data_IF_812152161360
#
_entry.id   IF_812152161360
#
_cell.length_a   1.000
_cell.length_b   1.000
_cell.length_c   1.000
_cell.angle_alpha   90.00
_cell.angle_beta   90.00
_cell.angle_gamma   90.00
#
_symmetry.space_group_name_H-M   'P 1'
#
loop_
_entity.id
_entity.type
_entity.pdbx_description
1 polymer ?
#
# COMPACT_ATOMS: atom_id res chain seq x y z
N UNK A 1 12.61 -13.62 -18.35
CA UNK A 1 12.58 -13.47 -16.87
C UNK A 1 12.58 -15.16 -16.73
N UNK A 2 13.42 -16.13 -15.71
CA UNK A 2 13.82 -17.16 -15.55
C UNK A 2 12.86 -18.14 -15.17
N UNK A 3 12.27 -19.17 -15.46
CA UNK A 3 11.28 -20.16 -15.55
C UNK A 3 11.78 -20.98 -13.98
N UNK A 4 10.98 -21.18 -13.32
CA UNK A 4 11.32 -21.67 -12.12
C UNK A 4 10.56 -22.89 -11.88
N UNK A 5 11.96 -24.00 -12.07
CA UNK A 5 11.25 -25.35 -11.73
C UNK A 5 10.84 -25.53 -10.32
N UNK A 6 10.18 -27.02 -10.19
CA UNK A 6 9.59 -27.16 -8.95
C UNK A 6 11.12 -28.58 -9.00
N UNK A 7 11.69 -28.31 -7.99
CA UNK A 7 13.02 -28.94 -7.82
C UNK A 7 12.64 -29.93 -6.57
N UNK A 8 11.50 -30.12 -5.86
CA UNK A 8 11.06 -30.87 -4.84
C UNK A 8 9.99 -31.74 -5.12
N UNK A 9 10.63 -33.10 -5.26
CA UNK A 9 10.05 -34.42 -5.98
C UNK A 9 9.45 -35.44 -5.24
N UNK A 10 9.79 -35.11 -3.63
CA UNK A 10 8.44 -35.64 -2.85
C UNK A 10 7.00 -36.22 -3.24
N UNK A 11 6.46 -35.29 -4.13
CA UNK A 11 4.74 -35.72 -4.23
C UNK A 11 4.86 -35.48 -5.42
N UNK A 12 4.17 -36.40 -6.43
CA UNK A 12 3.95 -36.31 -7.51
C UNK A 12 2.56 -35.93 -7.79
N UNK A 13 2.16 -35.88 -9.37
CA UNK A 13 0.99 -34.61 -9.26
C UNK A 13 -0.24 -35.50 -8.80
N UNK A 14 -0.42 -36.85 -8.64
CA UNK A 14 -1.69 -37.60 -7.89
C UNK A 14 -1.60 -37.49 -6.35
N UNK A 15 -0.01 -37.82 -6.03
CA UNK A 15 -0.20 -37.05 -4.41
C UNK A 15 -0.48 -35.79 -3.80
N UNK A 16 -0.74 -34.61 -4.85
CA UNK A 16 -0.76 -33.17 -4.81
C UNK A 16 -2.28 -33.08 -4.84
N UNK A 17 -3.00 -34.04 -5.50
CA UNK A 17 -4.01 -33.84 -5.95
C UNK A 17 -5.27 -34.62 -4.69
N UNK A 18 -4.96 -35.86 -4.34
CA UNK A 18 -4.88 -36.86 -2.84
C UNK A 18 -5.56 -35.43 -2.09
N UNK A 19 -3.99 -35.13 -1.58
CA UNK A 19 -3.59 -33.83 -0.38
C UNK A 19 -4.40 -33.20 -0.59
N UNK A 20 -4.73 -32.30 -1.32
CA UNK A 20 -5.70 -30.92 -1.90
C UNK A 20 -7.62 -31.08 -1.66
N UNK A 21 -7.54 -32.29 -1.90
CA UNK A 21 -9.03 -33.18 -1.90
C UNK A 21 -8.97 -33.55 -0.19
N UNK A 22 -8.37 -34.11 0.55
CA UNK A 22 -8.25 -34.01 1.67
C UNK A 22 -8.15 -32.71 2.51
N UNK A 23 -7.68 -31.33 2.22
CA UNK A 23 -7.12 -30.48 2.70
C UNK A 23 -8.79 -29.22 2.71
N UNK A 24 -8.92 -28.92 4.23
CA UNK A 24 -10.06 -27.94 4.72
C UNK A 24 -9.88 -26.66 4.58
N UNK A 25 -8.42 -26.84 4.29
CA UNK A 25 -8.33 -25.31 3.71
C UNK A 25 -8.02 -24.65 2.39
N UNK A 26 -9.34 -23.93 1.80
CA UNK A 26 -9.60 -24.22 0.13
C UNK A 26 -8.71 -23.21 -0.24
N UNK A 27 -7.62 -22.44 0.16
CA UNK A 27 -6.51 -21.99 -0.57
C UNK A 27 -5.20 -22.46 -0.84
N UNK A 28 -5.09 -23.41 0.30
CA UNK A 28 -3.85 -24.23 0.15
C UNK A 28 -4.29 -25.67 -0.70
N UNK A 29 -5.49 -25.90 -1.04
CA UNK A 29 -6.28 -26.66 -1.55
C UNK A 29 -5.81 -26.56 -3.21
N UNK A 30 -6.28 -25.16 -3.24
CA UNK A 30 -5.89 -24.54 -4.81
C UNK A 30 -4.86 -24.71 -5.42
N UNK A 31 -3.56 -24.16 -4.67
CA UNK A 31 -2.03 -23.97 -4.57
C UNK A 31 -1.62 -25.05 -5.04
N UNK A 32 -2.13 -26.24 -4.46
CA UNK A 32 -1.71 -27.81 -4.27
C UNK A 32 -2.38 -28.62 -5.96
N UNK A 33 -3.14 -28.02 -6.27
CA UNK A 33 -3.73 -28.43 -7.57
C UNK A 33 -3.15 -27.34 -8.81
N UNK A 34 -3.25 -26.45 -7.98
CA UNK A 34 -1.76 -25.45 -9.10
C UNK A 34 -0.58 -26.13 -9.59
N UNK A 35 -0.08 -26.53 -8.39
CA UNK A 35 1.42 -27.48 -8.11
C UNK A 35 1.08 -28.71 -9.24
N UNK A 36 0.23 -29.60 -9.11
CA UNK A 36 -0.27 -30.73 -9.62
C UNK A 36 0.05 -30.27 -11.64
N UNK A 37 -0.94 -29.41 -11.91
CA UNK A 37 -0.85 -29.00 -12.86
C UNK A 37 0.41 -28.92 -13.53
N UNK A 38 1.45 -27.77 -12.74
CA UNK A 38 2.24 -27.90 -13.31
C UNK A 38 3.45 -29.31 -13.53
N UNK A 39 3.40 -29.75 -12.82
CA UNK A 39 4.21 -31.03 -12.69
C UNK A 39 4.10 -31.59 -13.84
N UNK A 40 2.70 -32.00 -13.93
CA UNK A 40 2.27 -32.19 -15.70
C UNK A 40 2.23 -31.44 -16.73
N UNK A 41 3.17 -30.74 -16.55
CA UNK A 41 4.04 -29.60 -18.19
C UNK A 41 3.02 -29.00 -17.88
N UNK A 42 1.52 -28.22 -17.35
CA UNK A 42 0.66 -27.08 -18.05
C UNK A 42 1.63 -25.92 -17.67
N UNK A 43 1.80 -24.77 -18.66
CA UNK A 43 2.23 -23.99 -18.45
C UNK A 43 1.87 -22.86 -16.88
N UNK A 44 2.73 -22.30 -16.59
CA UNK A 44 2.31 -21.55 -15.13
C UNK A 44 0.86 -20.50 -15.42
N UNK A 45 1.43 -19.68 -16.14
CA UNK A 45 -0.38 -18.75 -16.78
C UNK A 45 -1.37 -19.56 -16.70
N UNK A 46 -1.59 -21.00 -17.86
CA UNK A 46 -2.89 -21.79 -17.21
C UNK A 46 -3.22 -22.34 -15.92
N UNK A 47 -1.84 -22.85 -15.48
CA UNK A 47 -2.12 -23.63 -14.10
C UNK A 47 -3.00 -22.79 -12.83
N UNK A 48 -2.59 -21.35 -12.90
CA UNK A 48 -2.70 -20.14 -12.12
C UNK A 48 -3.97 -19.87 -12.62
N UNK A 49 -4.54 -19.86 -13.70
CA UNK A 49 -5.98 -19.05 -14.25
C UNK A 49 -6.63 -20.34 -14.00
N UNK A 50 -6.75 -21.47 -13.93
CA UNK A 50 -7.39 -22.54 -13.90
C UNK A 50 -7.39 -22.93 -11.89
N UNK A 51 -6.71 -22.20 -11.38
CA UNK A 51 -6.72 -22.15 -9.88
C UNK A 51 -7.20 -20.87 -9.46
N UNK A 52 -7.34 -19.90 -10.27
CA UNK A 52 -8.12 -18.68 -9.88
C UNK A 52 -6.75 -18.01 -9.01
N UNK A 53 -6.07 -17.99 -9.39
CA UNK A 53 -4.52 -16.92 -9.17
C UNK A 53 -3.69 -16.14 -10.22
N UNK A 54 -3.23 -15.24 -10.01
CA UNK A 54 -2.12 -14.79 -10.64
C UNK A 54 -0.78 -15.19 -11.19
N UNK A 55 0.20 -15.20 -12.35
CA UNK A 55 1.00 -15.93 -12.86
C UNK A 55 1.84 -15.73 -11.50
N UNK A 56 1.86 -14.33 -10.99
CA UNK A 56 3.28 -14.58 -10.04
C UNK A 56 3.01 -14.97 -8.76
N UNK A 57 1.76 -15.02 -8.23
CA UNK A 57 1.02 -15.58 -7.23
C UNK A 57 1.71 -17.00 -7.21
N UNK A 58 1.62 -17.71 -7.83
CA UNK A 58 2.10 -19.18 -8.76
C UNK A 58 3.64 -18.82 -8.32
N UNK A 59 4.20 -18.27 -9.06
CA UNK A 59 5.12 -18.14 -8.81
C UNK A 59 5.84 -18.30 -7.39
N UNK A 60 5.44 -17.30 -6.80
CA UNK A 60 5.86 -16.99 -5.14
C UNK A 60 5.57 -18.27 -4.10
N UNK A 61 4.66 -18.68 -5.10
CA UNK A 61 3.84 -20.26 -4.29
C UNK A 61 4.83 -21.53 -4.79
N UNK A 62 5.55 -21.65 -5.69
CA UNK A 62 6.22 -22.68 -6.44
C UNK A 62 7.94 -22.62 -5.52
N UNK A 63 8.43 -21.13 -5.45
CA UNK A 63 9.53 -21.01 -4.48
C UNK A 63 9.15 -21.17 -3.09
N UNK A 64 8.29 -20.87 -2.28
CA UNK A 64 7.80 -21.77 -0.75
C UNK A 64 8.00 -22.94 -0.71
N UNK A 65 7.37 -23.44 -1.55
CA UNK A 65 6.92 -25.35 -1.87
C UNK A 65 8.38 -25.48 -1.83
N UNK A 66 9.13 -25.30 -3.05
CA UNK A 66 10.96 -25.97 -3.11
C UNK A 66 11.70 -25.57 -1.50
N UNK A 67 11.10 -24.49 -1.06
CA UNK A 67 12.15 -24.20 0.64
C UNK A 67 11.49 -25.17 1.57
N UNK A 68 9.94 -24.88 2.02
CA UNK A 68 9.29 -25.81 2.62
C UNK A 68 8.41 -26.72 2.78
N UNK A 69 8.11 -26.66 1.38
CA UNK A 69 7.06 -28.37 1.05
C UNK A 69 5.38 -28.15 1.51
N UNK A 70 5.27 -29.22 1.92
CA UNK A 70 3.30 -29.07 1.85
C UNK A 70 3.22 -28.25 3.06
N UNK A 71 4.12 -28.14 4.27
CA UNK A 71 4.01 -26.93 5.29
C UNK A 71 3.93 -25.70 4.77
N UNK A 72 4.45 -25.27 3.60
CA UNK A 72 4.57 -24.09 3.09
C UNK A 72 3.26 -23.45 2.58
N UNK A 73 2.84 -24.28 1.83
CA UNK A 73 1.47 -24.17 1.26
C UNK A 73 0.43 -23.61 1.94
N UNK A 74 -0.12 -23.45 3.39
CA UNK A 74 -0.65 -22.89 3.94
C UNK A 74 -0.41 -21.44 4.56
N UNK A 75 -1.38 -20.32 4.76
CA UNK A 75 -1.07 -18.80 5.08
C UNK A 75 -0.38 -19.18 6.19
N UNK A 76 0.84 -18.36 5.97
CA UNK A 76 1.27 -18.23 7.39
C UNK A 76 0.45 -17.74 7.92
N UNK A 77 0.27 -17.21 9.65
CA UNK A 77 -0.78 -16.30 9.86
C UNK A 77 0.78 -16.03 11.14
N UNK A 78 1.30 -14.87 10.37
CA UNK A 78 2.52 -14.43 10.48
C UNK A 78 2.08 -12.99 11.70
N UNK A 79 1.42 -13.35 12.85
CA UNK A 79 1.38 -12.57 14.25
C UNK A 79 0.40 -11.72 14.01
N UNK A 80 -0.22 -11.37 15.13
CA UNK A 80 -1.55 -10.25 15.31
C UNK A 80 -0.71 -8.99 15.02
N UNK A 81 -0.99 -9.09 13.44
CA UNK A 81 -0.85 -7.20 13.00
C UNK A 81 0.03 -6.61 13.84
N UNK A 82 0.32 -5.12 13.34
CA UNK A 82 0.79 -4.10 14.08
C UNK A 82 1.09 -4.58 15.71
N UNK A 83 2.06 -5.26 15.94
CA UNK A 83 1.80 -5.09 18.02
C UNK A 83 1.34 -3.83 18.37
N UNK A 84 0.15 -3.87 19.40
CA UNK A 84 -0.76 -2.72 19.73
C UNK A 84 0.09 -2.29 20.13
N UNK A 85 0.17 -0.43 20.15
CA UNK A 85 1.24 0.56 20.28
C UNK A 85 1.19 0.54 21.90
N UNK A 86 -0.23 0.78 22.05
CA UNK A 86 -0.94 0.59 24.18
C UNK A 86 -0.12 -0.81 24.64
N UNK A 87 0.11 -0.91 25.68
CA UNK A 87 0.42 -1.54 26.81
C UNK A 87 -0.75 -2.33 26.86
N UNK A 88 -0.91 -3.13 27.70
CA UNK A 88 -2.35 -3.71 28.46
C UNK A 88 -3.17 -2.43 29.48
N UNK A 89 -1.88 -2.34 30.24
CA UNK A 89 -2.22 -1.01 31.12
C UNK A 89 -2.50 -0.08 30.62
N UNK A 90 -1.97 0.35 29.61
CA UNK A 90 -2.64 2.11 29.03
C UNK A 90 -3.74 1.76 28.23
N UNK A 91 -4.02 0.48 27.87
CA UNK A 91 -5.57 0.13 27.66
C UNK A 91 -6.47 -0.12 28.17
N UNK A 92 -6.50 -0.09 29.41
CA UNK A 92 -7.49 -0.20 30.58
C UNK A 92 -7.35 1.16 31.24
N UNK A 93 -6.40 1.60 31.54
CA UNK A 93 -6.68 3.73 31.16
C UNK A 93 -7.69 4.36 30.21
N UNK A 94 -7.58 3.64 28.98
CA UNK A 94 -8.21 4.34 28.59
C UNK A 94 -9.50 4.03 28.00
N UNK A 95 -9.97 2.52 28.11
CA UNK A 95 -10.90 1.60 28.70
C UNK A 95 -11.95 3.01 29.75
N UNK A 96 -11.36 2.92 30.99
CA UNK A 96 -11.76 3.82 31.94
C UNK A 96 -12.22 5.13 31.66
N UNK A 97 -11.49 5.77 30.94
CA UNK A 97 -11.50 7.03 29.99
C UNK A 97 -12.71 7.39 29.06
N UNK A 98 -13.25 5.99 28.53
CA UNK A 98 -14.23 5.93 27.46
C UNK A 98 -15.40 5.87 28.72
N UNK A 99 -15.01 5.34 29.61
CA UNK A 99 -16.95 4.58 30.52
C UNK A 99 -16.44 6.11 31.67
N UNK A 100 -15.86 7.04 31.96
CA UNK A 100 -15.75 8.06 32.67
C UNK A 100 -16.34 9.09 31.43
N UNK A 101 -17.54 10.03 32.05
CA UNK A 101 -18.25 11.28 31.37
C UNK A 101 -16.69 12.58 31.05
N UNK A 102 -16.77 12.87 30.22
CA UNK A 102 -15.30 14.28 30.06
C UNK A 102 -15.86 14.79 30.82
N UNK A 103 -14.43 15.07 31.55
CA UNK A 103 -14.68 16.94 32.25
C UNK A 103 -14.35 17.68 32.10
N UNK A 104 -14.99 19.02 31.93
CA UNK A 104 -15.27 20.11 30.64
C UNK A 104 -14.00 21.05 31.28
N UNK A 105 -13.47 20.96 32.51
CA UNK A 105 -12.66 21.47 32.86
C UNK A 105 -11.48 20.99 32.48
N UNK A 106 -11.40 19.46 32.60
CA UNK A 106 -9.53 19.59 32.17
C UNK A 106 -9.78 18.60 30.70
N UNK A 107 -10.57 18.18 30.12
CA UNK A 107 -10.77 18.24 28.73
C UNK A 107 -11.62 18.63 27.73
N UNK A 108 -12.08 19.68 28.22
CA UNK A 108 -13.14 20.99 27.31
C UNK A 108 -13.95 20.28 26.15
N UNK A 109 -14.34 19.29 26.52
CA UNK A 109 -15.62 18.65 25.73
C UNK A 109 -16.71 17.93 26.86
N UNK A 110 -18.17 18.02 26.30
CA UNK A 110 -18.96 17.52 27.03
C UNK A 110 -19.15 16.14 26.71
N UNK A 111 -19.02 15.40 25.30
CA UNK A 111 -18.84 14.05 24.85
C UNK A 111 -17.27 14.13 24.14
N UNK A 112 -17.33 12.51 24.50
CA UNK A 112 -16.15 11.76 23.89
C UNK A 112 -16.25 11.43 22.55
N UNK A 113 -15.97 12.12 21.71
CA UNK A 113 -15.54 11.75 20.14
C UNK A 113 -14.19 11.24 20.18
N UNK A 114 -14.03 10.15 19.11
CA UNK A 114 -12.83 9.54 18.99
C UNK A 114 -12.10 10.65 18.82
N UNK A 115 -11.66 11.32 17.92
CA UNK A 115 -10.79 12.75 17.75
C UNK A 115 -10.29 13.28 19.30
N UNK A 116 -10.89 12.71 20.19
CA UNK A 116 -10.52 14.01 21.44
C UNK A 116 -10.05 12.81 22.34
N UNK A 117 -10.33 11.44 22.30
CA UNK A 117 -9.75 10.59 23.04
C UNK A 117 -8.45 10.36 22.82
N UNK A 118 -8.13 10.32 21.27
CA UNK A 118 -7.31 10.07 20.57
C UNK A 118 -6.03 11.23 20.60
N UNK A 119 -6.55 12.83 21.17
CA UNK A 119 -5.46 13.89 21.30
C UNK A 119 -5.79 13.34 22.93
N UNK A 120 -6.61 13.19 23.99
CA UNK A 120 -6.03 12.57 25.39
C UNK A 120 -4.84 11.32 25.14
N UNK A 121 -4.95 10.40 24.53
CA UNK A 121 -3.99 9.36 24.66
C UNK A 121 -2.64 10.02 23.79
N UNK A 122 -2.71 10.66 23.09
CA UNK A 122 -0.98 11.04 22.28
C UNK A 122 -0.72 12.09 23.64
N UNK A 123 -1.27 12.83 24.59
CA UNK A 123 -0.85 13.54 25.56
C UNK A 123 -0.35 12.71 26.40
N UNK A 124 -0.97 11.77 26.81
CA UNK A 124 -1.28 11.47 28.12
C UNK A 124 0.25 10.11 28.09
N UNK A 125 0.46 9.82 26.64
CA UNK A 125 1.44 8.74 26.76
C UNK A 125 2.65 8.70 25.59
N UNK A 126 2.31 10.27 25.14
CA UNK A 126 3.73 10.64 24.39
C UNK A 126 3.43 10.10 23.03
N UNK A 127 2.34 9.37 22.61
CA UNK A 127 2.27 9.09 21.50
C UNK A 127 1.75 10.50 19.92
N UNK A 128 1.98 10.11 18.58
CA UNK A 128 2.09 10.88 17.87
C UNK A 128 0.75 9.88 16.60
N UNK A 129 0.06 10.88 16.30
CA UNK A 129 -1.08 10.36 15.14
C UNK A 129 0.13 10.48 13.79
N UNK A 130 0.05 9.63 13.39
CA UNK A 130 0.89 8.93 11.67
C UNK A 130 -0.02 9.97 10.97
N UNK A 131 0.68 11.10 10.54
CA UNK A 131 0.46 11.96 9.36
C UNK A 131 -0.01 11.67 8.23
N UNK A 132 0.86 10.35 7.81
CA UNK A 132 1.37 9.49 6.57
C UNK A 132 -0.02 8.06 6.68
N UNK A 133 -0.98 8.31 7.46
CA UNK A 133 -2.44 7.17 7.12
C UNK A 133 -2.46 7.42 5.66
N UNK A 134 -2.64 6.20 5.03
CA UNK A 134 -3.39 6.62 3.86
C UNK A 134 -4.70 7.04 3.59
N UNK A 135 -5.35 6.85 4.57
CA UNK A 135 -7.09 7.44 4.52
C UNK A 135 -6.81 7.91 5.99
N UNK A 136 -7.68 9.51 5.96
CA UNK A 136 -8.24 9.85 6.93
C UNK A 136 -8.92 9.31 8.03
N UNK A 137 -9.81 8.60 7.30
CA UNK A 137 -10.50 7.29 8.75
C UNK A 137 -9.84 6.23 9.20
N UNK A 138 -8.11 6.38 9.05
CA UNK A 138 -6.98 5.37 9.72
C UNK A 138 -5.68 6.13 10.15
N UNK A 139 -6.17 6.65 11.03
CA UNK A 139 -5.00 7.54 11.98
C UNK A 139 -4.50 6.74 13.23
N UNK A 140 -3.63 5.78 12.34
CA UNK A 140 -3.04 4.76 13.40
C UNK A 140 -2.03 5.86 14.38
N UNK A 141 -2.14 5.49 15.46
CA UNK A 141 -0.55 5.75 16.21
C UNK A 141 0.49 5.27 16.26
N UNK A 142 1.75 6.65 16.53
CA UNK A 142 3.14 6.07 16.16
C UNK A 142 3.80 6.65 17.32
N UNK A 143 5.08 5.91 17.95
CA UNK A 143 5.78 6.14 19.14
C UNK A 143 6.59 7.18 18.50
N UNK A 144 6.64 8.53 19.45
CA UNK A 144 7.17 9.31 19.19
C UNK A 144 8.58 9.30 19.16
N UNK A 145 9.48 9.36 17.87
CA UNK A 145 10.61 9.11 17.59
C UNK A 145 11.53 10.60 18.40
N UNK A 146 12.12 10.68 19.17
CA UNK A 146 13.49 12.04 19.67
C UNK A 146 14.13 12.43 18.64
N UNK A 147 13.37 13.86 17.99
CA UNK A 147 14.02 14.15 17.20
C UNK A 147 15.53 14.65 17.69
N UNK A 148 16.33 14.15 16.51
CA UNK A 148 18.06 14.59 16.46
C UNK A 148 18.10 16.52 16.80
N UNK A 149 18.82 16.64 17.77
CA UNK A 149 18.39 18.37 17.84
C UNK A 149 19.32 18.83 16.75
N UNK A 150 18.88 19.67 15.72
CA UNK A 150 20.12 20.31 14.70
C UNK A 150 20.72 20.87 14.96
N UNK A 151 21.72 20.73 15.77
CA UNK A 151 22.48 21.30 16.39
C UNK A 151 24.32 21.14 15.53
N UNK A 152 23.84 21.85 14.42
CA UNK A 152 25.27 21.98 13.40
C UNK A 152 24.48 22.29 12.17
N UNK A 153 23.80 23.67 11.64
CA UNK A 153 23.70 23.87 10.14
C UNK A 153 24.12 25.25 10.19
N UNK A 154 24.40 25.97 11.49
CA UNK A 154 24.96 27.65 11.63
C UNK A 154 26.00 27.92 11.52
N UNK A 155 27.22 26.76 11.91
CA UNK A 155 28.74 26.68 11.73
C UNK A 155 29.66 27.12 10.02
N UNK A 156 28.62 26.71 9.35
CA UNK A 156 29.36 26.48 7.76
C UNK A 156 29.13 27.75 6.79
N UNK A 157 28.49 28.62 7.22
CA UNK A 157 28.09 30.05 6.74
C UNK A 157 28.97 30.94 6.75
N UNK A 158 29.69 31.03 7.78
CA UNK A 158 30.67 31.99 8.22
C UNK A 158 32.23 32.18 7.22
N UNK A 159 32.34 31.62 6.70
CA UNK A 159 33.64 31.17 5.85
C UNK A 159 33.29 31.26 4.13
N UNK A 160 33.16 32.07 3.39
CA UNK A 160 33.48 32.59 1.94
C UNK A 160 32.57 33.74 1.99
N UNK A 161 33.03 34.93 1.94
CA UNK A 161 33.60 36.52 1.44
C UNK A 161 34.87 36.03 0.38
N UNK A 162 35.03 36.17 -0.95
CA UNK A 162 34.78 37.48 -1.81
C UNK A 162 34.47 37.02 -3.00
N UNK A 163 34.49 38.20 -3.76
CA UNK A 163 34.52 38.63 -5.26
C UNK A 163 33.01 38.12 -5.98
N UNK A 164 32.27 39.32 -6.35
CA UNK A 164 32.58 40.37 -6.96
C UNK A 164 32.34 39.51 -8.58
N UNK A 165 31.49 40.35 -9.79
CA UNK A 165 30.86 41.12 -9.96
C UNK A 165 29.71 40.44 -11.00
N UNK A 166 28.49 40.85 -10.97
CA UNK A 166 28.37 41.86 -12.21
C UNK A 166 26.54 42.64 -12.15
N UNK A 167 26.73 43.98 -12.13
CA UNK A 167 25.48 44.90 -12.77
C UNK A 167 24.33 44.17 -13.19
N UNK A 168 22.97 45.42 -12.54
CA UNK A 168 21.31 45.11 -13.23
C UNK A 168 22.14 45.95 -14.20
N UNK A 169 20.49 45.98 -15.57
CA UNK A 169 19.97 47.10 -15.25
C UNK A 169 18.84 46.60 -15.90
N UNK A 170 17.64 47.29 -15.35
CA UNK A 170 16.29 47.72 -15.90
C UNK A 170 16.02 48.14 -17.17
N UNK A 171 15.48 47.88 -17.68
CA UNK A 171 14.26 48.32 -18.31
C UNK A 171 13.61 48.04 -18.93
N UNK A 172 11.86 47.39 -19.14
CA UNK A 172 10.76 48.12 -19.67
C UNK A 172 10.60 48.42 -21.58
N UNK A 173 9.40 47.78 -22.01
CA UNK A 173 9.02 47.63 -23.55
C UNK A 173 7.42 46.67 -23.23
N UNK A 174 6.36 47.29 -23.30
CA UNK A 174 5.20 46.63 -23.58
C UNK A 174 5.12 47.61 -25.07
N UNK A 175 4.08 47.06 -26.34
CA UNK A 175 3.15 46.27 -26.17
C UNK A 175 2.68 45.30 -27.28
N UNK A 176 1.36 44.55 -27.19
CA UNK A 176 0.26 44.47 -28.31
C UNK A 176 0.21 43.42 -28.80
N UNK A 177 -0.96 42.92 -28.44
CA UNK A 177 -1.87 42.30 -29.68
C UNK A 177 -2.10 40.84 -30.26
N UNK A 178 -2.83 40.13 -30.65
CA UNK A 178 -3.96 39.50 -31.19
C UNK A 178 -3.87 37.84 -31.21
N UNK A 179 -5.16 37.61 -30.36
CA UNK A 179 -5.69 35.71 -30.75
C UNK A 179 -5.91 35.81 -32.47
N UNK A 180 -5.43 34.39 -33.15
CA UNK A 180 -6.03 34.64 -34.05
C UNK A 180 -7.56 33.49 -34.00
N UNK A 181 -9.05 33.80 -34.45
CA UNK A 181 -9.76 32.69 -34.71
C UNK A 181 -9.41 32.20 -35.93
N UNK A 182 -9.83 30.71 -35.64
CA UNK A 182 -9.78 29.68 -37.41
C UNK A 182 -10.89 29.75 -37.39
N UNK A 183 -11.49 29.73 -38.76
CA UNK A 183 -12.89 29.85 -39.45
C UNK A 183 -13.07 28.13 -39.75
N UNK A 184 -14.53 27.70 -40.21
CA UNK A 184 -14.99 26.79 -40.17
C UNK A 184 -14.94 25.86 -41.27
N UNK A 185 -14.61 24.37 -41.78
CA UNK A 185 -14.32 23.45 -42.87
C UNK A 185 -15.82 23.42 -43.41
N UNK A 186 -15.78 23.86 -45.06
CA UNK A 186 -17.16 23.20 -45.23
C UNK A 186 -17.37 21.62 -45.27
N UNK A 187 -18.95 21.18 -45.37
CA UNK A 187 -19.32 20.15 -45.39
C UNK A 187 -19.50 19.03 -46.95
N UNK A 188 -19.18 18.33 -46.40
CA UNK A 188 -19.33 17.11 -47.92
C UNK A 188 -20.54 16.29 -48.06
N UNK A 189 -21.58 16.48 -48.96
CA UNK A 189 -23.02 15.62 -48.95
C UNK A 189 -22.79 14.19 -49.36
N UNK A 190 -23.60 13.28 -48.78
CA UNK A 190 -23.49 12.15 -49.31
C UNK A 190 -23.65 11.82 -50.52
N UNK A 191 -23.56 10.25 -51.38
CA UNK A 191 -23.53 9.55 -52.32
C UNK A 191 -24.91 8.87 -52.21
N UNK A 192 -26.14 8.87 -53.00
CA UNK A 192 -27.65 8.53 -53.35
C UNK A 192 -27.10 6.86 -53.35
N UNK A 193 -28.04 6.48 -52.76
CA UNK A 193 -28.22 4.78 -52.99
C UNK A 193 -29.26 4.78 -53.88
N UNK A 194 -28.63 4.16 -54.88
CA UNK A 194 -29.66 3.85 -56.42
C UNK A 194 -30.48 2.82 -55.85
N UNK A 195 -31.83 2.82 -55.70
CA UNK A 195 -32.81 1.67 -55.96
C UNK A 195 -33.24 1.53 -56.93
N UNK A 196 -32.94 0.11 -57.49
CA UNK A 196 -33.91 -0.22 -58.94
C UNK A 196 -33.63 -1.83 -59.22
N UNK A 197 -34.83 -2.52 -58.78
CA UNK A 197 -35.27 -4.02 -59.08
C UNK A 197 -34.70 -5.03 -58.79
#
# INVERSE_FOLDING_TARGET
MVAVALTWVEYTAVDLRWLAAACRNAAAARRMLALALVLEGSPRAVAAETCGMDRQTLRDWVHRYNAEGLAGMSNRHKGLGRKPLLTPEQTAVVAELERTAPDLATHGVVRWRRADLAAVIERRFSLQRCRRAPSPRRRSLCRRVPQPRQANRQRARQHSGTAICNASPSTDERPGRRRPTTPPTPALMPPLAGSHR
#
